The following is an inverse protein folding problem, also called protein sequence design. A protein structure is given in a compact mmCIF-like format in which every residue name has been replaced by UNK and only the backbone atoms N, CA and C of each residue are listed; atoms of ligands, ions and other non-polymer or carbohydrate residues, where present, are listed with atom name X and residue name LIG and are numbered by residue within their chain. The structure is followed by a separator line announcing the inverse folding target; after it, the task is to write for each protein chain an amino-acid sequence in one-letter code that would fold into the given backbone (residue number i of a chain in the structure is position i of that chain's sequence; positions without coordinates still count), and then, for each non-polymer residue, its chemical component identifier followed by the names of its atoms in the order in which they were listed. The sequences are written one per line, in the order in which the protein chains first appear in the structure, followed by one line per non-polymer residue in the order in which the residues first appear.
data_IF_533786532460
#
_entry.id   IF_533786532460
#
_cell.length_a   1.000
_cell.length_b   1.000
_cell.length_c   1.000
_cell.angle_alpha   90.00
_cell.angle_beta   90.00
_cell.angle_gamma   90.00
#
_symmetry.space_group_name_H-M   'P 1'
#
loop_
_entity.id
_entity.type
_entity.pdbx_description
1 polymer ?
#
# COMPACT_ATOMS: atom_id res chain seq x y z
N UNK A 1 78.15 36.07 2.47
CA UNK A 1 76.47 35.57 2.78
C UNK A 1 75.73 33.98 2.47
N UNK A 2 75.58 33.04 3.02
CA UNK A 2 74.97 32.94 4.40
C UNK A 2 75.52 31.05 4.52
N UNK A 3 76.21 30.55 5.16
CA UNK A 3 76.17 29.08 5.91
C UNK A 3 75.83 27.68 5.41
N UNK A 4 76.09 27.00 5.25
CA UNK A 4 76.41 25.74 5.98
C UNK A 4 74.96 25.01 6.91
N UNK A 5 74.33 23.99 6.78
CA UNK A 5 75.40 22.42 7.32
C UNK A 5 74.63 21.00 7.26
N UNK A 6 75.45 20.27 7.06
CA UNK A 6 74.83 19.12 7.64
C UNK A 6 73.26 18.00 6.84
N UNK A 7 73.55 16.10 6.98
CA UNK A 7 74.06 15.61 8.48
C UNK A 7 74.51 14.22 7.30
N UNK A 8 75.03 13.29 7.87
CA UNK A 8 75.29 12.14 7.53
C UNK A 8 74.11 10.84 8.23
N UNK A 9 74.03 9.95 8.01
CA UNK A 9 73.74 8.58 8.56
C UNK A 9 73.74 7.32 7.32
N UNK A 10 74.79 6.64 7.15
CA UNK A 10 74.53 5.07 7.74
C UNK A 10 73.91 4.12 7.37
N UNK A 11 74.82 2.75 6.71
CA UNK A 11 73.91 1.72 6.02
C UNK A 11 74.04 0.72 7.76
N UNK A 12 74.07 -0.56 7.46
CA UNK A 12 72.93 -1.65 7.00
C UNK A 12 72.10 -2.61 8.53
N UNK A 13 70.95 -3.53 8.54
CA UNK A 13 71.20 -4.66 7.84
C UNK A 13 70.51 -5.56 7.38
N UNK A 14 70.30 -6.54 6.88
CA UNK A 14 69.50 -8.14 6.12
C UNK A 14 68.65 -8.08 7.37
N UNK A 15 67.65 -8.77 7.14
CA UNK A 15 66.36 -9.25 8.34
C UNK A 15 65.90 -10.69 7.56
N UNK A 16 65.95 -11.96 7.61
CA UNK A 16 65.82 -13.48 7.58
C UNK A 16 64.52 -13.59 7.48
N UNK A 17 63.62 -14.55 7.18
CA UNK A 17 62.16 -14.69 6.88
C UNK A 17 62.34 -15.70 8.58
N UNK A 18 61.32 -15.13 9.62
CA UNK A 18 61.05 -15.92 10.25
C UNK A 18 59.79 -16.37 9.52
N UNK A 19 59.68 -18.28 9.72
CA UNK A 19 58.63 -18.59 9.15
C UNK A 19 57.64 -18.56 10.46
N UNK A 20 56.29 -18.30 10.38
CA UNK A 20 55.34 -18.15 11.56
C UNK A 20 54.66 -19.63 11.65
N UNK A 21 54.82 -20.01 13.08
CA UNK A 21 53.92 -20.92 13.68
C UNK A 21 52.51 -21.43 13.41
N UNK A 22 52.33 -22.26 12.48
CA UNK A 22 50.90 -22.70 12.38
C UNK A 22 50.16 -23.48 13.46
N UNK A 23 50.02 -22.73 14.65
CA UNK A 23 49.25 -23.14 15.89
C UNK A 23 48.13 -23.04 15.59
N UNK A 24 46.92 -23.57 14.81
CA UNK A 24 45.37 -22.64 15.36
C UNK A 24 44.91 -23.15 13.99
N UNK A 25 43.49 -23.94 14.41
CA UNK A 25 42.16 -24.12 13.43
C UNK A 25 42.16 -23.04 12.90
N UNK A 26 42.45 -22.51 11.56
CA UNK A 26 42.07 -21.62 11.17
C UNK A 26 41.04 -22.18 9.69
N UNK A 27 39.72 -21.95 9.50
CA UNK A 27 39.05 -22.05 8.32
C UNK A 27 39.22 -21.42 7.02
N UNK A 28 39.56 -22.11 5.98
CA UNK A 28 40.16 -21.66 4.69
C UNK A 28 39.72 -20.19 4.22
N UNK A 29 39.23 -19.39 4.95
CA UNK A 29 39.22 -17.87 4.72
C UNK A 29 39.51 -16.86 6.00
N UNK A 30 40.05 -17.69 6.89
CA UNK A 30 40.90 -17.00 7.88
C UNK A 30 39.77 -15.90 8.99
N UNK A 31 38.47 -16.39 9.52
CA UNK A 31 37.65 -15.66 10.32
C UNK A 31 37.75 -16.76 11.17
N UNK A 32 37.96 -16.05 12.77
CA UNK A 32 37.00 -16.87 13.83
C UNK A 32 35.83 -16.77 13.69
N UNK A 33 35.04 -17.99 14.12
CA UNK A 33 33.25 -18.36 14.52
C UNK A 33 33.38 -17.11 15.37
N UNK A 34 32.66 -16.21 15.25
CA UNK A 34 32.18 -14.84 15.74
C UNK A 34 30.39 -15.64 15.95
N UNK A 35 30.26 -16.37 16.52
CA UNK A 35 28.91 -17.21 17.17
C UNK A 35 28.83 -17.53 18.71
N UNK A 36 28.95 -16.44 19.47
CA UNK A 36 28.46 -16.62 20.92
C UNK A 36 27.19 -16.44 20.63
N UNK A 37 26.71 -17.27 21.62
CA UNK A 37 25.26 -17.06 22.12
C UNK A 37 24.40 -15.73 22.61
N UNK A 38 25.18 -15.00 22.58
CA UNK A 38 24.65 -13.37 22.34
C UNK A 38 24.52 -13.05 21.42
N UNK A 39 24.97 -13.20 20.70
CA UNK A 39 24.86 -12.82 18.76
C UNK A 39 23.19 -13.20 18.43
N UNK A 40 22.88 -14.42 18.99
CA UNK A 40 21.57 -15.16 19.14
C UNK A 40 20.19 -13.96 19.54
N UNK A 41 20.13 -13.63 20.54
CA UNK A 41 19.63 -12.77 21.65
C UNK A 41 19.68 -11.31 21.38
N UNK A 42 20.79 -10.96 20.65
CA UNK A 42 20.82 -9.31 19.63
C UNK A 42 19.90 -9.85 18.48
N UNK A 43 19.90 -10.67 17.50
CA UNK A 43 18.94 -10.74 16.61
C UNK A 43 17.39 -11.25 17.21
N UNK A 44 17.13 -12.19 18.02
CA UNK A 44 16.06 -12.25 18.40
C UNK A 44 15.50 -10.90 18.90
N UNK A 45 15.96 -9.76 19.84
CA UNK A 45 15.89 -8.74 20.39
C UNK A 45 15.80 -7.83 19.03
N UNK A 46 16.83 -7.68 18.45
CA UNK A 46 15.94 -6.84 16.89
C UNK A 46 14.90 -6.98 15.76
N UNK A 47 14.80 -9.05 15.86
CA UNK A 47 13.28 -9.15 15.13
C UNK A 47 12.08 -8.97 15.97
N UNK A 48 12.30 -9.18 17.03
CA UNK A 48 11.38 -8.97 18.60
C UNK A 48 10.81 -7.33 17.78
N UNK A 49 11.99 -6.35 18.43
CA UNK A 49 11.47 -4.72 17.99
C UNK A 49 10.88 -4.66 16.88
N UNK A 50 11.55 -5.14 15.43
CA UNK A 50 11.18 -4.98 14.46
C UNK A 50 9.54 -5.59 14.43
N UNK A 51 9.43 -6.61 14.35
CA UNK A 51 7.97 -7.42 15.14
C UNK A 51 7.26 -6.27 15.92
N UNK A 52 7.42 -5.73 17.12
CA UNK A 52 6.95 -5.00 17.62
C UNK A 52 6.26 -3.71 16.74
N UNK A 53 7.18 -2.92 15.83
CA UNK A 53 7.04 -1.63 15.22
C UNK A 53 6.09 -2.04 13.60
N UNK A 54 6.07 -3.42 13.55
CA UNK A 54 5.18 -3.92 12.52
C UNK A 54 3.57 -4.00 12.69
N UNK A 55 3.53 -5.12 13.97
CA UNK A 55 2.40 -5.30 14.61
C UNK A 55 1.61 -3.36 15.48
N UNK A 56 2.42 -2.26 15.25
CA UNK A 56 1.80 -1.19 15.59
C UNK A 56 1.62 -0.50 14.16
N UNK A 57 2.09 -0.64 13.27
CA UNK A 57 1.56 0.04 12.54
C UNK A 57 0.38 -0.38 11.97
N UNK A 58 0.42 -1.93 11.74
CA UNK A 58 -0.59 -2.96 11.22
C UNK A 58 -1.94 -2.38 12.21
N UNK A 59 -1.97 -1.95 13.15
CA UNK A 59 -2.89 -1.82 13.76
C UNK A 59 -3.65 -0.29 13.81
N UNK A 60 -2.57 0.48 13.72
CA UNK A 60 -2.45 2.05 13.58
C UNK A 60 -3.47 1.91 11.82
N UNK A 61 -2.96 1.17 10.75
CA UNK A 61 -3.61 1.33 9.60
C UNK A 61 -5.19 1.05 9.44
N UNK A 62 -5.43 -0.42 10.75
CA UNK A 62 -6.16 -0.72 10.95
C UNK A 62 -7.29 0.12 11.12
N UNK A 63 -6.74 1.20 12.53
CA UNK A 63 -7.91 1.83 13.47
C UNK A 63 -8.41 3.10 12.13
N UNK A 64 -7.20 3.98 11.23
CA UNK A 64 -7.67 4.52 10.14
C UNK A 64 -8.62 4.24 8.90
N UNK A 65 -8.64 2.95 8.44
CA UNK A 65 -9.37 2.46 7.98
C UNK A 65 -10.63 1.92 9.15
N UNK A 66 -11.09 1.88 10.23
CA UNK A 66 -12.14 1.78 10.21
C UNK A 66 -12.84 2.93 10.44
N UNK A 67 -11.98 4.03 11.02
CA UNK A 67 -12.83 5.83 10.63
C UNK A 67 -12.84 5.81 9.27
N UNK A 68 -12.48 5.65 8.45
CA UNK A 68 -12.10 5.61 6.80
C UNK A 68 -13.45 5.29 6.74
N UNK A 69 -13.66 4.08 6.81
CA UNK A 69 -14.99 2.83 6.14
C UNK A 69 -16.17 3.69 7.34
N UNK A 70 -16.24 3.76 7.94
CA UNK A 70 -17.28 3.94 8.89
C UNK A 70 -18.73 4.98 7.85
N UNK A 71 -19.87 4.35 8.06
CA UNK A 71 -21.19 4.95 6.84
C UNK A 71 -21.93 6.20 7.54
N UNK A 72 -21.50 6.31 8.81
CA UNK A 72 -22.49 8.00 9.49
C UNK A 72 -21.05 8.74 8.63
N UNK A 73 -20.18 8.78 8.66
CA UNK A 73 -18.79 10.09 8.03
C UNK A 73 -19.13 10.14 6.83
N UNK A 74 -19.07 8.75 5.95
CA UNK A 74 -19.61 8.79 4.23
C UNK A 74 -20.79 9.69 4.54
N UNK A 75 -21.97 9.66 4.77
CA UNK A 75 -23.21 10.11 4.42
C UNK A 75 -23.20 12.06 4.54
N UNK A 76 -22.23 12.30 5.43
CA UNK A 76 -21.51 13.68 5.70
C UNK A 76 -20.74 14.17 4.77
N UNK A 77 -19.80 13.52 4.01
CA UNK A 77 -19.52 13.70 2.77
C UNK A 77 -19.48 14.25 1.79
N UNK A 78 -19.37 15.70 0.81
CA UNK A 78 -19.77 16.26 -0.42
C UNK A 78 -19.19 15.30 -1.20
N UNK A 79 -19.53 14.26 -2.32
CA UNK A 79 -19.80 13.69 -3.77
C UNK A 79 -19.68 14.74 -4.87
N UNK A 80 -18.66 14.98 -5.30
CA UNK A 80 -17.89 13.64 -5.71
C UNK A 80 -16.43 13.48 -5.38
N UNK A 81 -16.09 14.98 -5.11
CA UNK A 81 -14.34 15.29 -4.51
C UNK A 81 -13.88 14.60 -3.47
N UNK A 82 -14.65 15.06 -2.56
CA UNK A 82 -14.56 13.87 -0.85
C UNK A 82 -14.18 12.73 -0.91
N UNK A 83 -15.39 11.93 -1.52
CA UNK A 83 -15.27 10.59 -1.76
C UNK A 83 -14.37 9.69 -2.72
N UNK A 84 -13.98 10.75 -3.43
CA UNK A 84 -12.70 10.30 -4.20
C UNK A 84 -11.55 10.59 -3.26
N UNK A 85 -11.63 11.63 -2.50
CA UNK A 85 -10.36 11.86 -2.12
C UNK A 85 -10.43 10.41 -0.73
N UNK A 86 -11.23 10.13 -0.12
CA UNK A 86 -11.33 9.27 0.63
C UNK A 86 -11.21 7.69 0.14
N UNK A 87 -11.40 7.84 -1.25
CA UNK A 87 -11.05 6.17 -2.19
C UNK A 87 -9.31 6.32 -2.02
N UNK A 88 -8.59 7.51 -2.19
CA UNK A 88 -7.25 7.53 -2.08
C UNK A 88 -6.40 7.30 -0.77
N UNK A 89 -7.22 7.82 -0.02
CA UNK A 89 -7.07 7.96 2.23
C UNK A 89 -6.98 6.49 1.87
N UNK A 90 -7.68 5.72 1.82
CA UNK A 90 -8.29 4.56 1.98
C UNK A 90 -6.79 3.47 1.04
N UNK A 91 -6.91 3.52 -0.17
CA UNK A 91 -5.49 2.98 -1.18
C UNK A 91 -4.53 3.50 -0.27
N UNK A 92 -4.17 4.51 0.19
CA UNK A 92 -2.92 4.44 1.33
C UNK A 92 -2.72 3.48 2.53
N UNK A 93 -3.65 3.77 3.34
CA UNK A 93 -3.46 2.67 4.84
C UNK A 93 -3.87 1.40 4.53
N UNK A 94 -4.30 0.36 3.24
CA UNK A 94 -4.70 -0.51 2.67
C UNK A 94 -2.72 -0.72 2.29
N UNK A 95 -2.45 0.12 1.66
CA UNK A 95 -0.71 0.35 1.31
C UNK A 95 0.14 0.16 2.37
N UNK A 96 -0.21 0.66 3.41
CA UNK A 96 0.47 0.38 4.81
C UNK A 96 0.40 -0.79 5.18
N UNK A 97 -0.66 -0.88 5.33
CA UNK A 97 -1.22 -2.83 5.73
C UNK A 97 -0.18 -3.65 5.33
N UNK A 98 -0.13 -3.63 3.73
CA UNK A 98 0.02 -4.77 3.07
C UNK A 98 2.18 -4.73 3.02
N UNK A 99 2.72 -3.16 3.06
CA UNK A 99 3.88 -2.63 3.46
C UNK A 99 4.12 -3.30 4.80
N UNK A 100 3.33 -3.49 6.05
CA UNK A 100 3.51 -3.54 7.26
C UNK A 100 3.18 -5.39 7.37
N UNK A 101 3.44 -6.23 6.18
CA UNK A 101 3.24 -7.82 6.00
C UNK A 101 1.81 -8.37 6.55
N UNK A 102 0.68 -7.57 6.68
CA UNK A 102 -0.48 -7.56 6.99
C UNK A 102 -1.53 -8.20 5.96
N UNK A 103 -2.12 -9.14 5.54
CA UNK A 103 -3.21 -9.80 5.01
C UNK A 103 -4.08 -8.99 5.10
N UNK A 104 -3.90 -7.86 3.62
CA UNK A 104 -4.93 -6.57 3.38
C UNK A 104 -6.24 -7.09 3.31
N UNK A 105 -6.87 -8.71 2.94
CA UNK A 105 -7.80 -9.46 2.29
C UNK A 105 -8.66 -9.54 4.06
N UNK A 106 -7.81 -9.79 5.03
CA UNK A 106 -8.42 -10.25 6.14
C UNK A 106 -8.72 -8.89 6.91
N UNK A 107 -7.79 -7.89 7.19
CA UNK A 107 -8.38 -6.80 7.37
C UNK A 107 -9.19 -5.79 7.08
N UNK A 108 -9.50 -5.73 5.64
CA UNK A 108 -10.82 -5.02 4.81
C UNK A 108 -12.36 -6.14 5.82
N UNK A 109 -12.03 -6.95 5.44
CA UNK A 109 -13.21 -8.31 6.22
C UNK A 109 -13.52 -8.34 7.58
N UNK A 110 -12.43 -8.00 7.76
CA UNK A 110 -12.50 -7.91 9.56
C UNK A 110 -13.46 -6.32 10.03
N UNK A 111 -13.20 -5.24 9.07
CA UNK A 111 -13.41 -3.93 9.41
C UNK A 111 -15.05 -4.15 8.08
N UNK A 112 -15.38 -4.19 7.94
CA UNK A 112 -16.17 -4.27 7.05
C UNK A 112 -17.48 -5.67 7.42
N UNK A 113 -17.14 -6.50 7.86
CA UNK A 113 -18.33 -7.12 8.88
C UNK A 113 -18.47 -6.28 10.42
N UNK A 114 -17.69 -5.25 10.83
CA UNK A 114 -18.23 -4.46 11.74
C UNK A 114 -19.06 -5.71 13.44
N UNK A 115 -17.82 -6.47 13.13
CA UNK A 115 -18.42 -7.50 14.86
C UNK A 115 -19.74 -8.54 13.88
N UNK A 116 -19.78 -8.33 13.03
CA UNK A 116 -21.20 -9.09 13.16
C UNK A 116 -20.77 -10.64 12.39
N UNK A 117 -21.65 -11.69 12.91
CA UNK A 117 -21.01 -13.32 12.77
C UNK A 117 -21.14 -13.38 11.27
N UNK A 118 -22.08 -12.80 10.55
CA UNK A 118 -22.43 -12.50 8.60
C UNK A 118 -22.34 -11.00 8.51
N UNK A 119 -21.23 -10.94 7.10
CA UNK A 119 -21.97 -9.78 6.65
C UNK A 119 -23.05 -9.16 5.98
N UNK A 120 -23.01 -8.25 6.13
CA UNK A 120 -24.13 -7.98 5.11
C UNK A 120 -24.09 -8.12 3.72
N UNK A 121 -24.92 -7.88 2.52
CA UNK A 121 -24.63 -8.24 1.02
C UNK A 121 -23.82 -6.69 0.66
N UNK A 122 -24.31 -5.71 1.31
CA UNK A 122 -23.96 -4.03 1.54
C UNK A 122 -22.40 -4.14 1.90
N UNK A 123 -21.59 -4.90 2.97
CA UNK A 123 -20.59 -4.81 3.01
C UNK A 123 -19.79 -5.57 2.71
N UNK A 124 -20.23 -7.25 2.11
CA UNK A 124 -19.43 -8.03 1.08
C UNK A 124 -19.25 -7.02 0.14
N UNK A 125 -20.32 -6.63 -0.93
CA UNK A 125 -19.90 -5.84 -1.87
C UNK A 125 -19.11 -4.52 -1.56
N UNK A 126 -19.30 -3.71 -0.34
CA UNK A 126 -17.88 -2.66 -0.19
C UNK A 126 -16.70 -3.42 0.04
N UNK A 127 -16.19 -4.62 0.41
CA UNK A 127 -15.04 -5.06 1.00
C UNK A 127 -14.54 -5.63 -0.52
N UNK A 128 -15.65 -6.08 -2.09
CA UNK A 128 -15.32 -6.65 -3.27
C UNK A 128 -14.52 -5.66 -3.67
N UNK A 129 -15.74 -4.26 -3.86
CA UNK A 129 -15.13 -3.26 -4.41
C UNK A 129 -13.94 -2.04 -4.20
N UNK A 130 -13.71 -2.50 -2.58
CA UNK A 130 -12.22 -2.05 -1.61
C UNK A 130 -11.13 -2.61 -2.90
N UNK A 131 -11.12 -4.02 -2.38
CA UNK A 131 -9.63 -4.83 -2.68
C UNK A 131 -9.91 -5.18 -4.72
N UNK A 132 -10.89 -4.69 -5.49
CA UNK A 132 -10.99 -4.47 -6.45
C UNK A 132 -9.50 -3.20 -6.74
N UNK A 133 -10.74 -2.11 -6.24
CA UNK A 133 -9.46 -0.87 -6.11
C UNK A 133 -8.24 -1.27 -6.13
N UNK A 134 -7.94 -1.49 -4.92
CA UNK A 134 -6.14 -2.35 -4.01
C UNK A 134 -5.34 -2.76 -4.87
N UNK A 135 -6.31 -3.60 -5.82
CA UNK A 135 -5.32 -4.92 -6.77
C UNK A 135 -5.25 -4.31 -7.85
N UNK A 136 -6.25 -3.50 -8.43
CA UNK A 136 -6.30 -2.11 -9.44
C UNK A 136 -4.70 -1.54 -9.43
N UNK A 137 -4.92 -0.72 -8.38
CA UNK A 137 -3.56 -0.02 -7.95
C UNK A 137 -2.42 -0.90 -7.88
N UNK A 138 -2.48 -1.55 -7.28
CA UNK A 138 -1.20 -2.35 -7.31
C UNK A 138 -0.70 -2.93 -8.80
N UNK A 139 -1.48 -3.61 -9.81
CA UNK A 139 -1.07 -3.27 -11.19
C UNK A 139 -0.75 -2.44 -11.91
N UNK A 140 -1.68 -1.14 -11.58
CA UNK A 140 -1.19 0.15 -12.48
C UNK A 140 0.31 1.21 -11.53
N UNK A 141 0.76 0.11 -10.53
CA UNK A 141 2.07 0.69 -9.67
C UNK A 141 1.84 1.80 -8.66
N UNK A 142 0.75 2.66 -8.47
CA UNK A 142 0.12 4.00 -8.06
C UNK A 142 0.40 3.60 -6.12
N UNK A 143 1.01 1.89 -6.01
CA UNK A 143 1.30 2.19 -4.89
C UNK A 143 2.53 2.08 -4.13
N UNK A 144 3.19 2.71 -5.25
CA UNK A 144 4.08 2.47 -5.14
C UNK A 144 5.04 4.01 -4.13
N UNK A 145 6.27 4.11 -3.74
CA UNK A 145 6.61 5.35 -3.01
C UNK A 145 6.08 6.25 -3.29
N UNK A 146 6.15 6.79 -4.34
CA UNK A 146 5.53 8.18 -5.07
C UNK A 146 4.12 8.61 -5.35
N UNK A 147 3.48 7.10 -5.39
CA UNK A 147 1.70 7.01 -5.40
C UNK A 147 1.40 7.11 -4.30
N UNK A 148 2.04 6.28 -3.06
CA UNK A 148 1.74 6.56 -1.33
C UNK A 148 1.71 7.94 -1.22
N UNK A 149 2.83 8.51 -1.67
CA UNK A 149 2.90 10.09 -1.06
C UNK A 149 1.78 10.92 -1.07
N UNK A 150 1.43 10.57 -2.68
CA UNK A 150 0.17 11.55 -2.89
C UNK A 150 -1.02 11.07 -2.81
N UNK A 151 -1.14 9.55 -2.20
CA UNK A 151 -2.48 9.04 -2.18
C UNK A 151 -2.43 9.24 -0.40
N UNK A 152 -1.73 9.39 0.47
CA UNK A 152 -1.66 9.99 1.55
C UNK A 152 -2.18 11.46 1.78
N UNK A 153 -2.08 12.44 0.75
CA UNK A 153 -2.55 13.44 0.70
C UNK A 153 -4.15 13.48 0.15
N UNK A 154 -3.90 12.28 -0.49
CA UNK A 154 -5.68 12.54 -0.80
C UNK A 154 -5.43 12.98 -1.91
N UNK A 155 -4.37 13.12 -2.98
CA UNK A 155 -4.42 13.72 -4.23
C UNK A 155 -4.46 12.44 -5.41
N UNK A 156 -4.34 12.66 -6.89
CA UNK A 156 -4.37 11.48 -7.92
C UNK A 156 -2.98 11.26 -8.09
N UNK A 157 -2.33 9.65 -7.85
CA UNK A 157 -1.57 9.25 -8.18
C UNK A 157 -1.09 9.17 -9.58
N UNK A 158 0.37 8.84 -9.86
CA UNK A 158 0.81 8.71 -11.35
C UNK A 158 0.69 7.26 -11.35
N UNK A 159 0.97 6.89 -12.71
CA UNK A 159 0.72 5.30 -12.91
C UNK A 159 1.47 4.85 -12.98
N UNK A 160 2.45 3.85 -12.91
CA UNK A 160 4.17 3.48 -12.99
C UNK A 160 4.45 2.21 -13.95
N UNK A 161 2.94 1.73 -13.96
CA UNK A 161 2.98 0.96 -14.57
C UNK A 161 2.25 0.46 -15.96
N UNK A 162 2.21 -0.53 -16.90
CA UNK A 162 1.47 -0.51 -17.91
C UNK A 162 1.37 0.59 -19.20
N UNK A 163 0.47 0.51 -20.06
CA UNK A 163 0.18 1.17 -21.03
C UNK A 163 -0.54 2.50 -20.51
N UNK A 164 -0.87 2.74 -19.70
CA UNK A 164 -1.38 4.12 -19.34
C UNK A 164 -0.10 4.78 -18.11
N UNK A 165 1.15 4.30 -18.35
CA UNK A 165 2.16 4.96 -17.48
C UNK A 165 2.50 6.36 -17.63
N UNK A 166 2.48 7.12 -16.61
CA UNK A 166 2.98 8.69 -16.55
C UNK A 166 1.70 9.48 -16.62
N UNK A 167 0.34 8.85 -16.63
CA UNK A 167 -0.78 9.62 -16.48
C UNK A 167 -1.39 9.51 -14.84
N UNK A 168 -2.32 10.04 -14.68
CA UNK A 168 -2.71 10.16 -13.37
C UNK A 168 -3.93 9.02 -13.14
N UNK A 169 -4.34 8.25 -12.67
CA UNK A 169 -5.06 7.72 -11.69
C UNK A 169 -6.17 8.00 -11.39
N UNK A 170 -7.31 8.35 -11.52
CA UNK A 170 -8.14 8.92 -11.76
C UNK A 170 -9.16 8.02 -10.61
N UNK A 171 -9.46 8.27 -9.16
CA UNK A 171 -11.13 8.13 -9.14
C UNK A 171 -12.23 8.53 -9.41
N UNK A 172 -13.31 7.65 -10.27
CA UNK A 172 -14.21 7.87 -11.13
C UNK A 172 -15.65 6.86 -10.14
N UNK A 173 -16.57 7.57 -10.75
CA UNK A 173 -17.82 6.62 -9.91
C UNK A 173 -18.32 5.75 -10.76
N UNK A 174 -18.64 4.59 -10.25
CA UNK A 174 -18.57 3.53 -11.30
C UNK A 174 -20.29 3.32 -11.63
N UNK A 175 -20.84 3.56 -11.00
CA UNK A 175 -22.31 4.03 -11.55
C UNK A 175 -22.03 5.51 -11.10
N UNK A 176 -23.10 6.66 -12.91
CA UNK A 176 -23.04 7.66 -12.28
C UNK A 176 -24.21 8.18 -11.17
N UNK A 177 -23.41 9.54 -10.42
CA UNK A 177 -24.37 9.40 -9.53
C UNK A 177 -25.40 10.66 -9.75
N UNK A 178 -25.49 10.86 -10.86
CA UNK A 178 -27.12 11.78 -11.19
C UNK A 178 -28.37 10.68 -11.25
N UNK A 179 -27.91 9.61 -11.55
CA UNK A 179 -28.81 8.16 -12.23
C UNK A 179 -28.89 7.44 -10.38
N UNK A 180 -27.87 6.94 -10.02
CA UNK A 180 -28.36 6.63 -8.74
C UNK A 180 -27.47 7.53 -7.35
N UNK A 181 -28.05 8.31 -7.10
CA UNK A 181 -27.61 9.62 -6.00
C UNK A 181 -27.15 8.13 -4.19
N UNK A 182 -28.46 7.45 -4.57
CA UNK A 182 -28.01 6.58 -2.91
C UNK A 182 -26.93 5.92 -3.14
N UNK A 183 -26.04 5.17 -4.34
CA UNK A 183 -25.17 4.19 -4.51
C UNK A 183 -23.87 4.82 -4.36
N UNK A 184 -23.59 6.38 -4.35
CA UNK A 184 -22.54 7.34 -4.19
C UNK A 184 -22.26 7.06 -2.73
N UNK A 185 -23.02 7.23 -1.77
CA UNK A 185 -22.65 7.01 -0.33
C UNK A 185 -22.84 5.70 0.17
N UNK A 186 -23.38 4.41 -0.12
CA UNK A 186 -23.97 3.78 0.55
C UNK A 186 -22.90 2.36 0.14
N UNK A 187 -22.08 2.35 -1.22
CA UNK A 187 -21.82 1.12 -1.56
C UNK A 187 -20.19 1.73 -1.85
N UNK A 188 -19.66 2.71 -1.60
CA UNK A 188 -18.74 3.22 -1.68
C UNK A 188 -17.89 3.29 -3.31
N UNK A 189 -19.33 3.88 -4.53
CA UNK A 189 -19.57 3.65 -6.05
C UNK A 189 -18.07 4.50 -6.62
N UNK A 190 -17.03 3.90 -5.97
CA UNK A 190 -15.54 4.63 -6.88
C UNK A 190 -14.78 3.68 -7.36
N UNK A 191 -13.95 4.10 -8.69
CA UNK A 191 -13.25 3.21 -9.21
C UNK A 191 -11.84 3.78 -9.31
N UNK A 192 -10.89 3.10 -9.41
CA UNK A 192 -8.94 3.94 -9.57
C UNK A 192 -9.22 3.07 -11.59
N UNK A 193 -9.43 4.60 -12.18
CA UNK A 193 -9.49 4.20 -13.78
C UNK A 193 -8.01 4.90 -14.31
N UNK A 194 -7.70 3.95 -15.34
CA UNK A 194 -6.71 4.38 -15.82
C UNK A 194 -7.07 4.05 -17.21
N UNK A 195 -7.35 5.53 -17.50
CA UNK A 195 -7.76 6.01 -19.07
C UNK A 195 -7.92 7.25 -19.22
N UNK A 196 -8.30 7.82 -20.62
CA UNK A 196 -8.80 9.30 -20.68
C UNK A 196 -10.03 9.00 -20.17
N UNK A 197 -10.40 9.97 -18.95
CA UNK A 197 -11.26 10.59 -18.22
C UNK A 197 -13.02 10.73 -19.37
N UNK A 198 -13.88 10.03 -18.97
CA UNK A 198 -14.90 10.32 -19.86
C UNK A 198 -15.10 11.42 -19.88
N UNK A 199 -15.32 12.26 -21.68
CA UNK A 199 -15.35 13.47 -22.13
C UNK A 199 -16.79 13.21 -22.25
N UNK A 200 -17.81 13.46 -21.53
CA UNK A 200 -19.49 14.17 -21.44
C UNK A 200 -20.48 12.76 -22.18
N UNK A 201 -21.26 12.11 -20.79
CA UNK A 201 -22.57 11.66 -21.44
C UNK A 201 -22.90 11.23 -22.64
N UNK A 202 -22.28 10.11 -22.65
CA UNK A 202 -23.75 9.02 -23.50
C UNK A 202 -24.61 8.77 -22.32
N UNK A 203 -25.37 9.29 -22.48
CA UNK A 203 -27.06 9.26 -21.82
C UNK A 203 -27.53 7.68 -21.49
N UNK A 204 -26.76 6.79 -22.12
CA UNK A 204 -26.76 5.37 -21.93
C UNK A 204 -25.64 4.91 -20.60
N UNK A 205 -25.85 3.48 -20.14
CA UNK A 205 -24.88 3.30 -19.25
C UNK A 205 -23.92 2.46 -20.23
N UNK A 206 -22.39 2.15 -19.72
CA UNK A 206 -21.75 1.36 -20.58
C UNK A 206 -22.19 -0.05 -19.53
N UNK A 207 -21.44 -0.77 -20.92
CA UNK A 207 -21.96 -2.45 -20.45
C UNK A 207 -21.28 -3.11 -19.31
N UNK A 208 -19.97 -2.35 -18.60
CA UNK A 208 -19.79 -2.81 -17.24
C UNK A 208 -20.34 -2.14 -16.19
N UNK A 209 -21.14 -0.71 -16.23
CA UNK A 209 -22.30 -0.30 -15.27
C UNK A 209 -23.04 -0.78 -14.75
N UNK A 210 -23.75 -1.79 -16.23
CA UNK A 210 -24.82 -2.09 -16.46
C UNK A 210 -24.86 -3.71 -15.47
N UNK A 211 -23.98 -4.51 -16.07
CA UNK A 211 -23.18 -5.54 -15.07
C UNK A 211 -23.30 -5.27 -13.68
N UNK A 212 -22.38 -3.96 -13.30
CA UNK A 212 -22.16 -3.59 -11.75
C UNK A 212 -23.82 -3.85 -11.08
N UNK A 213 -25.05 -2.60 -11.55
CA UNK A 213 -26.15 -2.52 -11.24
C UNK A 213 -26.71 -3.82 -11.12
N UNK A 214 -26.61 -4.52 -12.13
CA UNK A 214 -27.51 -6.53 -11.89
C UNK A 214 -26.94 -6.96 -10.91
N UNK A 215 -25.78 -6.58 -10.56
CA UNK A 215 -25.40 -7.20 -9.72
C UNK A 215 -26.05 -6.88 -7.82
N UNK A 216 -25.93 -5.57 -7.68
CA UNK A 216 -26.53 -4.92 -6.55
C UNK A 216 -28.08 -4.84 -6.68
N UNK A 217 -28.71 -5.12 -7.62
CA UNK A 217 -29.92 -5.64 -7.68
C UNK A 217 -30.33 -7.48 -7.43
N UNK A 218 -29.62 -8.07 -7.85
CA UNK A 218 -29.64 -9.20 -7.31
C UNK A 218 -29.42 -9.71 -5.94
N UNK A 219 -28.62 -8.51 -5.08
CA UNK A 219 -27.88 -8.27 -3.59
C UNK A 219 -29.58 -7.50 -2.87
N UNK A 220 -29.85 -7.18 -3.60
CA UNK A 220 -31.08 -6.07 -3.10
C UNK A 220 -30.84 -4.80 -2.45
N UNK A 221 -29.62 -4.35 -3.12
CA UNK A 221 -29.11 -3.19 -2.86
C UNK A 221 -29.49 -2.23 -3.59
N UNK A 222 -30.26 -2.46 -4.89
CA UNK A 222 -30.42 -1.64 -5.85
C UNK A 222 -31.95 -1.87 -6.22
N UNK A 223 -33.08 -1.07 -6.47
CA UNK A 223 -34.38 -1.82 -6.96
C UNK A 223 -34.55 -2.47 -8.19
N UNK A 224 -35.29 -3.21 -8.55
CA UNK A 224 -35.59 -3.96 -9.48
C UNK A 224 -35.49 -3.57 -10.84
N UNK A 225 -36.30 -1.99 -10.79
CA UNK A 225 -36.48 -1.05 -12.08
C UNK A 225 -35.62 0.23 -12.36
N UNK A 226 -34.06 -0.51 -10.91
CA UNK A 226 -33.66 0.72 -11.23
C UNK A 226 -32.56 0.76 -12.88
N UNK A 227 -32.60 -0.17 -13.54
CA UNK A 227 -32.37 -0.22 -15.10
C UNK A 227 -33.48 0.07 -15.88
N UNK A 228 -34.72 0.84 -15.57
CA UNK A 228 -36.08 0.63 -16.40
C UNK A 228 -36.06 1.87 -17.13
N UNK A 229 -35.04 3.45 -16.69
CA UNK A 229 -35.40 4.65 -16.27
C UNK A 229 -34.35 5.15 -17.14
N UNK A 230 -32.83 4.22 -17.98
CA UNK A 230 -31.61 4.70 -18.38
C UNK A 230 -31.52 3.56 -19.65
#
# INVERSE_FOLDING_TARGET
MVFSTGAALANPPLVIPIEPDYGGDYDLFGGQNYLTNDDGLMLESLTASHGMTLLKRTEQAKERLQTLLNPVEWNKLKAPMEMQKQLYLTLYWMAEADDAEADVEQVIQEICRRGQAQPSEADATLQEVLLYNFRTAQSLGVLGFEGQVKLAQGLTPLITKGSWENRHAHAIPILPPDLFPSTAHQLFNYEIFAGPLPRNSSSGLAPSQIEFAQRLIARGLLPADALKNH
#
